data_IF_952883846879
#
_entry.id   IF_952883846879
#
_cell.length_a   1.000
_cell.length_b   1.000
_cell.length_c   1.000
_cell.angle_alpha   90.00
_cell.angle_beta   90.00
_cell.angle_gamma   90.00
#
_symmetry.space_group_name_H-M   'P 1'
#
loop_
_entity.id
_entity.type
_entity.pdbx_description
1 polymer ?
#
# COMPACT_ATOMS: atom_id res chain seq x y z
N UNK A 1 -3.90 20.22 -17.47
CA UNK A 1 -3.84 19.30 -17.31
C UNK A 1 -3.01 18.69 -16.21
N UNK A 2 -2.77 18.48 -15.10
CA UNK A 2 -1.87 18.47 -14.13
C UNK A 2 -1.34 16.99 -14.78
N UNK A 3 0.10 16.62 -14.70
CA UNK A 3 0.54 15.03 -14.60
C UNK A 3 0.89 15.14 -13.60
N UNK A 4 0.29 14.32 -12.89
CA UNK A 4 0.28 12.98 -11.30
C UNK A 4 1.75 13.14 -11.56
N UNK A 5 2.87 13.18 -10.69
CA UNK A 5 3.91 12.53 -10.83
C UNK A 5 4.12 11.03 -10.22
N UNK A 6 5.04 10.54 -10.02
CA UNK A 6 5.11 9.48 -9.52
C UNK A 6 5.12 9.72 -7.53
N UNK A 7 5.85 10.43 -7.08
CA UNK A 7 5.94 11.38 -5.55
C UNK A 7 4.33 11.19 -5.16
N UNK A 8 3.85 12.17 -6.47
CA UNK A 8 2.27 12.55 -5.93
C UNK A 8 1.46 11.25 -6.12
N UNK A 9 1.50 10.17 -6.29
CA UNK A 9 1.11 8.73 -6.43
C UNK A 9 1.39 8.30 -5.09
N UNK A 10 2.82 7.94 -4.79
CA UNK A 10 3.49 7.35 -3.67
C UNK A 10 2.94 7.74 -2.17
N UNK A 11 2.40 9.66 -1.96
CA UNK A 11 2.20 10.02 -1.07
C UNK A 11 0.71 9.94 -0.64
N UNK A 12 -0.18 10.22 -1.90
CA UNK A 12 -1.69 9.53 -2.13
C UNK A 12 -1.41 8.26 -1.36
N UNK A 13 -1.02 7.03 -1.88
CA UNK A 13 -0.59 5.72 -1.61
C UNK A 13 -0.74 5.76 -0.07
N UNK A 14 0.61 6.27 0.75
CA UNK A 14 1.29 6.42 2.03
C UNK A 14 -0.52 7.29 2.63
N UNK A 15 -1.22 8.00 2.26
CA UNK A 15 -2.01 8.71 3.28
C UNK A 15 -3.12 8.12 3.20
N UNK A 16 -3.47 7.17 1.94
CA UNK A 16 -4.14 6.17 2.18
C UNK A 16 -4.68 4.54 3.01
N UNK A 17 -3.09 4.29 2.75
CA UNK A 17 -2.89 3.38 3.62
C UNK A 17 -3.20 3.70 5.29
N UNK A 18 -2.36 4.80 5.67
CA UNK A 18 -2.83 5.54 6.83
C UNK A 18 -4.12 5.39 7.51
N UNK A 19 -4.42 6.24 6.47
CA UNK A 19 -6.17 6.50 6.90
C UNK A 19 -6.91 5.55 7.09
N UNK A 20 -6.24 4.07 6.68
CA UNK A 20 -6.99 2.69 7.09
C UNK A 20 -6.62 2.38 8.16
N UNK A 21 -5.92 2.57 8.76
CA UNK A 21 -5.43 2.23 10.61
C UNK A 21 -3.66 2.01 9.84
N UNK A 22 -2.90 1.97 8.89
CA UNK A 22 -1.96 1.22 8.92
C UNK A 22 -0.62 1.89 9.85
N UNK A 23 0.64 1.20 10.26
CA UNK A 23 1.35 2.38 11.01
C UNK A 23 2.15 3.57 9.44
N UNK A 24 2.71 4.22 10.09
CA UNK A 24 2.97 5.29 9.25
C UNK A 24 4.52 4.59 8.73
N UNK A 25 4.88 3.39 9.13
CA UNK A 25 6.43 3.08 8.15
C UNK A 25 6.09 2.02 7.75
N UNK A 26 4.76 1.21 8.15
CA UNK A 26 4.31 0.37 6.97
C UNK A 26 3.68 1.12 5.75
N UNK A 27 2.45 2.05 6.14
CA UNK A 27 2.12 2.65 4.97
C UNK A 27 3.29 3.66 3.87
N UNK A 28 3.86 3.73 4.19
CA UNK A 28 5.02 4.09 3.20
C UNK A 28 5.96 3.21 2.83
N UNK A 29 6.46 2.19 3.25
CA UNK A 29 6.87 1.03 2.84
C UNK A 29 6.08 0.34 1.44
N UNK A 30 4.98 -0.12 1.64
CA UNK A 30 3.49 -0.11 0.66
C UNK A 30 3.50 0.47 -0.14
N UNK A 31 3.31 1.95 -0.06
CA UNK A 31 3.20 3.10 -1.04
C UNK A 31 4.44 3.22 -1.89
N UNK A 32 5.62 2.90 -1.98
CA UNK A 32 6.51 2.57 -3.00
C UNK A 32 6.21 1.49 -3.94
N UNK A 33 5.52 0.35 -3.54
CA UNK A 33 5.74 -0.92 -4.19
C UNK A 33 4.35 -1.27 -5.03
N UNK A 34 4.38 -0.60 -5.93
CA UNK A 34 4.00 -0.54 -7.01
C UNK A 34 2.74 -2.26 -7.17
N UNK A 35 3.16 -3.09 -6.69
CA UNK A 35 2.75 -4.47 -7.28
C UNK A 35 1.65 -5.16 -5.76
N UNK A 36 1.39 -4.20 -4.98
CA UNK A 36 0.53 -4.53 -3.85
C UNK A 36 -0.92 -3.89 -4.78
N UNK A 37 -1.45 -4.26 -4.03
CA UNK A 37 -3.09 -4.20 -4.32
C UNK A 37 -3.50 -3.44 -3.03
N UNK A 38 -4.12 -1.73 -3.16
CA UNK A 38 -4.14 -1.10 -1.97
C UNK A 38 -5.45 -1.23 -1.45
N UNK A 39 -6.26 -1.35 -2.68
CA UNK A 39 -7.67 -2.01 -1.93
C UNK A 39 -7.83 -3.59 -1.24
N UNK A 40 -7.15 -3.93 -1.40
CA UNK A 40 -7.20 -5.34 -1.42
C UNK A 40 -6.73 -5.15 0.56
N UNK A 41 -5.58 -4.59 0.49
CA UNK A 41 -5.00 -4.17 1.71
C UNK A 41 -6.02 -3.66 2.76
N UNK A 42 -6.77 -2.63 2.21
CA UNK A 42 -7.47 -1.95 2.73
C UNK A 42 -9.01 -2.45 3.29
N UNK A 43 -9.43 -3.48 2.46
CA UNK A 43 -10.06 -4.37 2.84
C UNK A 43 -10.08 -5.22 3.97
N UNK A 44 -8.69 -6.12 3.51
CA UNK A 44 -8.42 -7.03 5.06
C UNK A 44 -8.58 -5.92 6.30
N UNK A 45 -7.75 -5.28 6.63
CA UNK A 45 -7.68 -4.27 7.76
C UNK A 45 -9.32 -3.87 8.12
N UNK A 46 -10.11 -3.15 7.25
CA UNK A 46 -11.46 -3.22 7.58
C UNK A 46 -12.32 -4.17 8.04
N UNK A 47 -11.97 -5.47 7.68
CA UNK A 47 -11.95 -6.71 8.38
C UNK A 47 -12.11 -7.97 9.16
N UNK A 48 -10.63 -6.61 10.20
CA UNK A 48 -10.25 -6.84 11.13
C UNK A 48 -8.69 -7.97 11.29
N UNK A 49 -8.38 -7.82 9.74
CA UNK A 49 -6.98 -8.09 9.72
C UNK A 49 -6.07 -7.55 10.08
N UNK A 50 -5.38 -7.66 10.90
CA UNK A 50 -3.64 -6.72 11.27
C UNK A 50 -3.10 -6.28 10.25
N UNK A 51 -2.44 -4.97 10.24
CA UNK A 51 -1.51 -4.43 8.78
C UNK A 51 -0.88 -5.47 8.35
N UNK A 52 0.12 -5.76 9.05
CA UNK A 52 0.94 -6.30 8.71
C UNK A 52 0.99 -8.02 8.42
N UNK A 53 0.06 -8.74 8.86
CA UNK A 53 -0.30 -9.86 8.44
C UNK A 53 -0.97 -9.93 6.80
N UNK A 54 -1.90 -8.60 6.78
CA UNK A 54 -2.29 -7.98 4.99
C UNK A 54 -1.57 -8.03 4.35
N UNK A 55 -0.04 -7.30 4.64
CA UNK A 55 0.65 -7.33 3.70
C UNK A 55 1.23 -8.16 3.29
N UNK A 56 1.56 -9.44 4.15
CA UNK A 56 2.55 -10.81 3.49
C UNK A 56 1.11 -11.08 3.13
N UNK A 57 -0.01 -11.62 3.39
CA UNK A 57 -1.00 -12.07 2.31
C UNK A 57 -1.25 -12.01 1.18
N UNK A 58 -1.03 -10.23 0.52
CA UNK A 58 -1.28 -9.79 -0.21
C UNK A 58 0.30 -9.32 -0.98
N UNK A 59 1.31 -9.57 -0.72
CA UNK A 59 2.46 -9.65 -1.14
C UNK A 59 3.12 -10.95 -2.21
N UNK A 60 3.36 -9.92 -3.63
CA UNK A 60 3.74 -10.31 -5.12
C UNK A 60 4.59 -11.82 -5.12
N UNK A 61 3.76 -12.72 -5.22
CA UNK A 61 4.52 -14.17 -5.40
C UNK A 61 5.60 -14.47 -6.10
N UNK A 62 6.04 -13.56 -6.72
CA UNK A 62 7.06 -13.88 -7.83
C UNK A 62 7.82 -13.07 -8.01
N UNK A 63 8.49 -12.23 -6.49
CA UNK A 63 9.76 -11.39 -6.42
C UNK A 63 9.62 -10.14 -7.31
N UNK A 64 8.72 -9.95 -8.40
CA UNK A 64 8.64 -8.87 -9.27
C UNK A 64 8.25 -7.22 -8.49
N UNK A 65 8.95 -7.03 -7.37
CA UNK A 65 8.94 -5.85 -6.89
C UNK A 65 9.28 -5.10 -7.94
N UNK A 66 8.72 -4.59 -8.45
CA UNK A 66 8.30 -3.31 -9.27
C UNK A 66 8.27 -2.08 -8.22
N UNK A 67 9.14 -1.11 -8.45
CA UNK A 67 9.17 0.09 -7.95
C UNK A 67 8.08 0.71 -8.39
N UNK A 68 7.20 1.70 -7.84
CA UNK A 68 6.91 2.98 -8.47
C UNK A 68 7.99 3.93 -7.91
#
# INVERSE_FOLDING_TARGET
>A
MSTTTEADITAWRSERLAAAGFRRELAEELSHRCGYDLHRLIELVERGCPPELAARILAPLDGEEHPC
#
